data_IF_583783923169
#
_entry.id   IF_583783923169
#
_cell.length_a   1.000
_cell.length_b   1.000
_cell.length_c   1.000
_cell.angle_alpha   90.00
_cell.angle_beta   90.00
_cell.angle_gamma   90.00
#
_symmetry.space_group_name_H-M   'P 1'
#
loop_
_entity.id
_entity.type
_entity.pdbx_description
1 polymer ?
#
# COMPACT_ATOMS: atom_id res chain seq x y z
N UNK A 1 20.31 15.97 7.54
CA UNK A 1 20.10 14.42 7.64
C UNK A 1 18.97 15.09 8.85
N UNK A 2 17.83 14.46 8.50
CA UNK A 2 16.88 14.53 9.47
C UNK A 2 16.89 13.98 10.64
N UNK A 3 16.25 14.30 11.94
CA UNK A 3 16.19 13.29 12.73
C UNK A 3 15.92 11.70 12.99
N UNK A 4 15.14 11.70 11.83
CA UNK A 4 14.39 10.26 12.28
C UNK A 4 15.23 9.04 10.81
N UNK A 5 15.98 9.49 10.59
CA UNK A 5 17.08 8.82 9.84
C UNK A 5 18.14 8.75 10.47
N UNK A 6 18.97 8.75 11.79
CA UNK A 6 19.26 8.63 12.56
C UNK A 6 18.92 7.93 13.43
N UNK A 7 17.70 7.77 13.78
CA UNK A 7 17.35 7.05 14.70
C UNK A 7 17.20 5.22 14.44
N UNK A 8 16.86 5.28 12.66
CA UNK A 8 17.05 3.97 12.28
C UNK A 8 18.15 3.11 11.80
N UNK A 9 19.33 3.82 11.98
CA UNK A 9 20.85 3.05 12.17
C UNK A 9 21.18 3.00 13.36
N UNK A 10 20.56 3.36 14.74
CA UNK A 10 21.12 3.32 16.07
C UNK A 10 19.97 1.97 16.93
N UNK A 11 19.52 0.85 16.00
CA UNK A 11 18.92 0.06 16.55
C UNK A 11 19.77 -1.52 16.69
N UNK A 12 20.51 -1.77 17.59
CA UNK A 12 21.59 -3.06 17.33
C UNK A 12 20.84 -4.12 16.81
N UNK A 13 19.23 -4.42 17.09
CA UNK A 13 18.11 -5.37 17.01
C UNK A 13 17.46 -5.50 15.99
N UNK A 14 17.44 -4.64 14.85
CA UNK A 14 16.83 -4.26 13.94
C UNK A 14 16.76 -5.06 13.04
N UNK A 15 16.13 -6.63 12.82
CA UNK A 15 16.16 -7.47 11.56
C UNK A 15 14.93 -8.22 11.83
N UNK A 16 14.87 -9.19 10.74
CA UNK A 16 13.54 -9.94 10.22
C UNK A 16 13.46 -11.22 11.10
N UNK A 17 12.92 -11.34 11.89
CA UNK A 17 12.91 -12.52 12.59
C UNK A 17 11.64 -13.73 11.63
N UNK A 18 12.52 -14.73 11.62
CA UNK A 18 11.55 -16.09 10.87
C UNK A 18 11.71 -15.50 9.36
N UNK A 19 13.30 -15.33 8.98
CA UNK A 19 13.51 -14.95 7.58
C UNK A 19 13.71 -16.53 7.08
N UNK A 20 13.27 -17.37 7.09
CA UNK A 20 13.10 -18.12 6.24
C UNK A 20 12.46 -18.63 4.82
N UNK A 21 13.65 -19.31 3.64
CA UNK A 21 13.35 -19.11 2.49
C UNK A 21 12.92 -17.50 2.34
N UNK A 22 13.52 -16.29 3.04
CA UNK A 22 13.42 -15.20 2.61
C UNK A 22 14.14 -15.47 0.93
N UNK A 23 14.26 -14.68 0.55
CA UNK A 23 14.46 -14.01 -1.50
C UNK A 23 15.49 -13.17 -1.28
N UNK A 24 16.98 -13.90 -2.15
CA UNK A 24 17.98 -13.16 -1.77
C UNK A 24 18.06 -12.33 -3.44
N UNK A 25 18.07 -10.90 -2.96
CA UNK A 25 18.21 -10.03 -4.55
C UNK A 25 19.27 -9.11 -3.84
N UNK A 26 20.15 -8.48 -4.77
CA UNK A 26 20.87 -6.90 -4.86
C UNK A 26 20.50 -6.42 -5.92
N UNK A 27 21.48 -5.49 -6.61
CA UNK A 27 20.82 -4.15 -7.08
C UNK A 27 21.32 -4.61 -8.54
N UNK A 28 22.75 -5.15 -8.48
CA UNK A 28 23.34 -5.80 -9.96
C UNK A 28 22.37 -7.23 -10.66
N UNK A 29 21.39 -8.01 -10.09
CA UNK A 29 20.95 -8.78 -10.43
C UNK A 29 20.09 -8.38 -11.52
N UNK A 30 19.80 -9.20 -12.87
CA UNK A 30 18.97 -8.74 -13.93
C UNK A 30 17.30 -8.62 -13.19
N UNK A 31 16.67 -9.57 -12.34
CA UNK A 31 15.45 -9.16 -11.65
C UNK A 31 15.28 -8.39 -11.17
N UNK A 32 14.04 -7.38 -11.19
CA UNK A 32 13.82 -6.40 -10.51
C UNK A 32 12.86 -7.13 -9.06
N UNK A 33 13.48 -6.27 -7.82
CA UNK A 33 12.79 -6.35 -6.83
C UNK A 33 11.28 -5.62 -6.58
N UNK A 34 10.66 -5.99 -6.43
CA UNK A 34 8.96 -5.80 -5.75
C UNK A 34 8.60 -5.84 -4.78
N UNK A 35 8.60 -4.93 -3.92
CA UNK A 35 7.99 -4.84 -2.69
C UNK A 35 6.42 -4.04 -2.32
N UNK A 36 5.17 -4.63 -1.71
CA UNK A 36 4.04 -4.56 -1.78
C UNK A 36 4.04 -4.10 0.27
N UNK A 37 3.50 -3.23 0.47
CA UNK A 37 3.00 -3.25 1.75
C UNK A 37 1.60 -2.47 1.96
N UNK A 38 1.11 -3.43 2.47
CA UNK A 38 -0.13 -3.46 2.99
C UNK A 38 -0.57 -2.81 4.55
N UNK A 39 -1.56 -2.02 5.06
CA UNK A 39 -1.76 -1.14 5.83
C UNK A 39 -2.43 -0.37 5.93
N UNK A 40 -2.64 0.15 6.96
CA UNK A 40 -3.82 1.49 8.01
C UNK A 40 -3.45 2.96 7.26
N UNK A 41 -3.79 3.47 8.54
CA UNK A 41 -2.90 5.13 8.80
C UNK A 41 -1.26 5.11 8.30
N UNK A 42 -1.14 4.29 9.18
CA UNK A 42 0.58 4.12 8.85
C UNK A 42 1.11 4.22 7.73
N UNK A 43 0.93 3.53 6.90
CA UNK A 43 0.79 3.16 5.54
C UNK A 43 0.21 4.26 4.54
N UNK A 44 -1.21 4.49 4.67
CA UNK A 44 -1.59 5.95 3.93
C UNK A 44 -1.20 7.01 3.51
N UNK A 45 -0.24 7.64 5.00
CA UNK A 45 0.32 8.64 4.82
C UNK A 45 1.56 8.98 4.38
N UNK A 46 2.16 7.86 4.05
CA UNK A 46 3.24 7.22 3.23
C UNK A 46 4.49 7.79 4.18
N UNK A 47 4.51 8.23 5.13
CA UNK A 47 6.07 8.30 6.06
C UNK A 47 6.91 7.28 6.21
N UNK A 48 5.72 6.19 6.65
CA UNK A 48 6.64 4.70 7.34
C UNK A 48 6.85 4.02 5.83
N UNK A 49 6.34 4.08 4.80
CA UNK A 49 6.58 3.49 3.50
C UNK A 49 7.88 4.40 2.79
N UNK A 50 7.84 5.48 3.08
CA UNK A 50 8.91 6.63 2.11
C UNK A 50 10.01 6.20 3.59
N UNK A 51 9.98 6.14 4.46
CA UNK A 51 11.48 5.74 5.51
C UNK A 51 11.97 4.79 4.71
N UNK A 52 11.27 3.40 5.35
CA UNK A 52 11.57 2.48 4.90
C UNK A 52 12.30 2.25 3.24
N UNK A 53 11.55 2.50 2.09
CA UNK A 53 12.26 2.44 1.25
C UNK A 53 13.72 3.73 0.69
N UNK A 54 13.65 4.21 1.13
CA UNK A 54 14.84 5.22 1.41
C UNK A 54 15.49 4.56 2.66
N UNK A 55 15.30 4.02 3.45
CA UNK A 55 16.48 3.18 3.93
C UNK A 55 16.82 2.19 3.37
N UNK A 56 16.31 1.64 2.60
CA UNK A 56 16.80 0.10 1.40
C UNK A 56 17.32 0.80 -0.04
N UNK A 57 17.25 2.31 -0.18
CA UNK A 57 17.30 2.94 -1.40
C UNK A 57 19.04 3.49 -1.24
N UNK A 58 19.01 3.74 0.55
CA UNK A 58 20.35 4.42 0.55
C UNK A 58 21.41 2.56 0.86
N UNK A 59 20.46 1.54 1.61
CA UNK A 59 21.84 0.56 1.74
C UNK A 59 21.94 0.09 0.31
N UNK A 60 21.31 0.26 -0.79
CA UNK A 60 21.58 -0.47 -1.79
C UNK A 60 22.01 0.47 -3.10
N UNK A 61 22.54 1.51 -2.41
CA UNK A 61 22.75 2.87 -3.20
C UNK A 61 22.70 3.39 -4.67
N UNK A 62 20.84 3.25 -4.39
CA UNK A 62 20.25 3.85 -5.49
C UNK A 62 20.08 5.12 -4.87
N UNK A 63 20.08 5.99 -6.10
CA UNK A 63 19.55 7.58 -6.14
C UNK A 63 18.29 8.31 -5.95
N UNK A 64 17.74 7.09 -6.81
CA UNK A 64 16.55 7.43 -7.20
C UNK A 64 15.30 6.54 -7.49
N UNK A 65 14.09 6.59 -6.74
CA UNK A 65 13.37 5.22 -6.87
C UNK A 65 11.92 5.68 -7.79
N UNK A 66 11.46 4.76 -8.21
CA UNK A 66 9.34 4.98 -8.69
C UNK A 66 8.95 5.82 -7.33
N UNK A 67 8.12 6.19 -7.63
CA UNK A 67 6.75 6.60 -6.73
C UNK A 67 6.08 5.34 -6.23
N UNK A 68 6.05 4.29 -7.27
CA UNK A 68 4.88 2.90 -7.56
C UNK A 68 3.32 3.26 -7.19
N UNK A 69 2.67 2.50 -6.40
CA UNK A 69 0.98 3.08 -6.32
C UNK A 69 0.86 4.65 -5.98
N UNK A 70 0.03 4.60 -6.61
CA UNK A 70 -0.60 6.08 -6.15
C UNK A 70 -2.25 5.74 -6.15
N UNK A 71 -2.81 5.72 -5.09
CA UNK A 71 -4.15 5.47 -4.68
C UNK A 71 -4.79 7.17 -4.54
N UNK A 72 -5.64 8.00 -5.66
CA UNK A 72 -6.18 9.11 -5.21
C UNK A 72 -6.47 9.67 -3.89
N UNK A 73 -5.87 9.66 -2.86
CA UNK A 73 -6.54 10.03 -1.91
C UNK A 73 -6.81 11.49 -1.43
N UNK A 74 -6.54 12.51 -1.97
CA UNK A 74 -6.71 13.83 -2.21
C UNK A 74 -8.48 14.15 -3.02
N UNK A 75 -8.55 13.55 -4.13
CA UNK A 75 -9.40 13.08 -4.78
C UNK A 75 -10.52 12.24 -3.46
N UNK A 76 -10.53 11.56 -2.43
CA UNK A 76 -11.24 10.95 -1.93
C UNK A 76 -11.47 11.80 -0.59
N UNK A 77 -10.76 13.12 -0.50
CA UNK A 77 -10.60 13.93 0.82
C UNK A 77 -10.41 13.52 2.10
N UNK A 78 -9.07 12.35 2.23
CA UNK A 78 -8.17 11.72 2.92
C UNK A 78 -6.83 12.08 2.71
N UNK A 79 -5.95 11.50 3.79
CA UNK A 79 -4.63 12.02 3.44
C UNK A 79 -3.88 10.85 2.52
N UNK A 80 -3.20 12.11 1.73
CA UNK A 80 -2.41 11.07 0.87
C UNK A 80 -0.66 11.41 1.37
N UNK A 81 -0.01 10.79 0.34
CA UNK A 81 1.77 10.84 0.31
C UNK A 81 1.46 11.81 0.11
N UNK A 82 2.72 12.50 0.61
CA UNK A 82 3.46 13.92 0.43
C UNK A 82 3.96 13.88 -1.47
N UNK A 83 4.56 12.68 -1.89
CA UNK A 83 4.76 12.65 -3.17
C UNK A 83 3.75 12.77 -4.33
N UNK A 84 2.66 13.08 -4.17
CA UNK A 84 1.49 12.80 -4.98
C UNK A 84 0.21 13.77 -4.49
N UNK A 85 -0.46 14.52 -5.52
CA UNK A 85 -1.77 14.80 -5.38
C UNK A 85 -2.17 14.58 -6.32
N UNK A 86 -4.14 14.21 -5.75
CA UNK A 86 -4.76 14.07 -6.64
C UNK A 86 -6.08 15.18 -6.48
N UNK A 87 -6.81 15.34 -7.52
CA UNK A 87 -8.15 15.66 -7.72
C UNK A 87 -9.23 15.15 -8.77
N UNK A 88 -10.34 15.43 -8.91
CA UNK A 88 -11.23 15.43 -9.66
C UNK A 88 -12.12 16.46 -10.04
N UNK A 89 -12.87 16.02 -11.49
CA UNK A 89 -13.44 16.98 -11.89
C UNK A 89 -14.75 16.18 -12.41
N UNK A 90 -16.10 16.50 -12.58
CA UNK A 90 -16.90 15.72 -13.19
C UNK A 90 -17.34 15.00 -12.13
N UNK A 91 -18.35 14.07 -11.87
CA UNK A 91 -19.02 13.08 -10.82
C UNK A 91 -18.33 11.65 -10.60
N UNK A 92 -17.93 11.95 -9.41
CA UNK A 92 -17.07 10.95 -8.67
C UNK A 92 -18.03 10.30 -7.85
N UNK A 93 -17.98 8.93 -7.35
CA UNK A 93 -18.45 8.49 -6.10
C UNK A 93 -17.09 7.60 -5.94
N UNK A 94 -17.19 8.36 -4.39
CA UNK A 94 -16.20 7.04 -3.24
C UNK A 94 -16.36 5.98 -2.82
N UNK A 95 -16.37 4.97 -3.11
CA UNK A 95 -16.58 3.54 -2.36
C UNK A 95 -15.19 3.47 -1.07
N UNK A 96 -15.47 3.76 -0.09
CA UNK A 96 -14.82 2.90 0.98
C UNK A 96 -15.33 2.02 1.44
N UNK A 97 -14.27 1.07 1.90
CA UNK A 97 -14.18 -0.49 2.65
C UNK A 97 -14.76 0.06 4.13
N UNK A 98 -14.50 0.91 4.82
CA UNK A 98 -14.96 0.97 5.96
C UNK A 98 -16.41 1.98 6.65
N UNK A 99 -16.83 2.05 5.22
CA UNK A 99 -18.31 2.71 4.70
C UNK A 99 -19.24 1.66 4.77
N UNK A 100 -18.96 1.19 3.63
CA UNK A 100 -19.98 0.42 2.85
C UNK A 100 -19.85 -1.09 3.36
N UNK A 101 -19.00 -1.38 4.67
CA UNK A 101 -19.14 -2.65 5.64
C UNK A 101 -19.46 -4.04 4.77
N UNK A 102 -19.25 -4.47 3.41
CA UNK A 102 -19.67 -5.23 2.70
C UNK A 102 -18.69 -5.46 1.75
N UNK A 103 -18.47 -6.89 1.44
CA UNK A 103 -17.71 -7.19 0.30
C UNK A 103 -17.54 -6.62 -1.15
N UNK A 104 -16.80 -5.60 -1.45
CA UNK A 104 -16.99 -4.86 -3.14
C UNK A 104 -15.22 -4.86 -3.80
N UNK A 105 -15.55 -4.46 -4.92
CA UNK A 105 -14.39 -4.68 -5.36
C UNK A 105 -13.45 -3.53 -4.86
N UNK A 106 -12.58 -3.44 -4.38
CA UNK A 106 -11.81 -2.43 -4.38
C UNK A 106 -10.34 -2.00 -5.01
N UNK A 107 -9.46 -0.79 -4.78
CA UNK A 107 -7.77 -1.18 -5.31
C UNK A 107 -7.22 -1.97 -3.96
N UNK A 108 -5.54 -1.77 -4.36
CA UNK A 108 -4.77 -2.03 -3.35
C UNK A 108 -5.08 -1.68 -1.64
N UNK A 109 -5.43 -0.26 -1.99
CA UNK A 109 -5.73 0.18 -0.50
C UNK A 109 -7.43 -0.06 -0.98
N UNK A 110 -8.14 -0.48 0.13
CA UNK A 110 -9.51 -0.73 0.15
C UNK A 110 -10.24 0.52 0.04
N UNK A 111 -10.46 0.93 -1.46
CA UNK A 111 -11.10 2.18 -1.64
C UNK A 111 -11.23 2.10 -3.04
N UNK A 112 -12.30 2.94 -3.40
CA UNK A 112 -12.31 2.68 -5.07
C UNK A 112 -13.11 4.13 -5.38
N UNK A 113 -13.36 4.30 -6.87
CA UNK A 113 -13.35 5.56 -7.71
C UNK A 113 -14.56 5.17 -8.76
N UNK A 114 -15.80 5.64 -8.63
CA UNK A 114 -17.15 5.15 -9.63
C UNK A 114 -17.22 6.78 -10.22
N UNK A 115 -17.39 6.39 -12.13
CA UNK A 115 -18.09 7.68 -12.37
C UNK A 115 -19.03 7.02 -13.36
N UNK A 116 -19.89 7.27 -13.93
CA UNK A 116 -20.81 7.35 -15.16
C UNK A 116 -20.72 8.16 -15.84
N UNK A 117 -19.85 9.18 -15.92
CA UNK A 117 -19.74 11.15 -16.72
C UNK A 117 -18.87 10.58 -17.41
N UNK A 118 -18.72 10.45 -18.42
CA UNK A 118 -17.44 10.69 -19.95
C UNK A 118 -16.57 12.20 -19.95
N UNK A 119 -17.16 13.05 -18.94
CA UNK A 119 -16.19 14.30 -19.02
C UNK A 119 -15.99 14.39 -17.75
N UNK A 120 -15.98 12.93 -16.57
CA UNK A 120 -15.37 13.05 -15.42
C UNK A 120 -14.18 13.13 -15.47
N UNK A 121 -12.90 13.57 -14.82
CA UNK A 121 -11.25 13.60 -14.95
C UNK A 121 -11.08 13.16 -13.82
N UNK A 122 -9.81 12.51 -13.92
CA UNK A 122 -9.06 12.28 -12.41
C UNK A 122 -7.91 12.98 -12.92
N UNK A 123 -7.32 14.07 -11.86
CA UNK A 123 -5.75 14.13 -12.06
C UNK A 123 -5.07 13.74 -11.30
N UNK A 124 -3.78 13.43 -11.31
CA UNK A 124 -2.52 12.92 -9.92
C UNK A 124 -1.44 13.57 -10.85
N UNK A 125 -1.07 14.62 -9.85
CA UNK A 125 0.28 15.41 -10.08
C UNK A 125 1.33 14.66 -9.02
N UNK A 126 2.97 14.20 -9.46
CA UNK A 126 3.87 14.10 -8.81
C UNK A 126 4.37 15.60 -8.33
N UNK A 127 4.77 15.75 -6.70
CA UNK A 127 4.99 16.95 -5.98
C UNK A 127 6.29 16.29 -5.93
N UNK A 128 7.04 17.79 -5.92
CA UNK A 128 8.32 18.17 -5.47
C UNK A 128 8.47 17.36 -4.26
N UNK A 129 10.01 16.89 -3.66
CA UNK A 129 9.75 16.16 -2.13
C UNK A 129 11.09 16.97 -2.11
N UNK A 130 11.82 16.47 -0.57
CA UNK A 130 13.24 16.43 -0.43
C UNK A 130 14.03 15.69 -0.91
N UNK A 131 13.60 14.57 -1.68
CA UNK A 131 14.04 13.19 -1.88
C UNK A 131 13.85 12.79 -3.54
N UNK A 132 14.90 12.86 -4.19
CA UNK A 132 15.00 12.66 -5.90
C UNK A 132 13.96 11.42 -5.94
N UNK A 133 12.78 11.60 -6.91
CA UNK A 133 12.15 10.85 -6.96
C UNK A 133 12.14 10.65 -8.95
N UNK A 134 12.39 9.07 -9.45
CA UNK A 134 12.40 8.51 -10.89
C UNK A 134 10.78 9.14 -11.37
N UNK A 135 10.59 10.01 -12.51
CA UNK A 135 9.74 10.63 -13.11
C UNK A 135 8.68 8.76 -13.86
N UNK A 136 7.86 8.46 -13.84
CA UNK A 136 7.22 7.88 -14.79
C UNK A 136 7.57 7.67 -16.39
N UNK A 137 7.68 6.91 -16.87
CA UNK A 137 7.69 6.20 -18.12
C UNK A 137 6.40 5.24 -18.37
N UNK A 138 6.44 4.87 -17.52
CA UNK A 138 5.27 3.45 -17.19
C UNK A 138 3.89 4.17 -16.46
N UNK A 139 2.77 3.80 -17.25
CA UNK A 139 1.82 3.89 -15.90
C UNK A 139 0.79 3.07 -15.87
N UNK A 140 -0.24 2.45 -14.79
CA UNK A 140 -0.60 1.28 -14.84
C UNK A 140 -2.07 1.98 -14.27
N UNK A 141 -3.23 1.87 -15.38
CA UNK A 141 -4.77 2.21 -14.69
C UNK A 141 -5.12 0.91 -14.08
N UNK A 142 -5.26 0.87 -13.15
CA UNK A 142 -6.27 -0.52 -12.31
C UNK A 142 -7.93 -0.13 -12.23
N UNK A 143 -8.71 -1.04 -12.63
CA UNK A 143 -10.37 -0.76 -12.82
C UNK A 143 -10.97 -2.49 -12.67
N UNK A 144 -12.13 -2.16 -12.82
CA UNK A 144 -13.31 -3.01 -12.58
C UNK A 144 -13.18 -3.67 -14.19
N UNK A 145 -13.02 -5.09 -14.35
CA UNK A 145 -13.10 -4.77 -16.02
C UNK A 145 -14.96 -5.24 -15.68
N UNK A 146 -15.37 -4.38 -17.07
CA UNK A 146 -17.04 -4.95 -16.92
C UNK A 146 -17.15 -5.17 -18.80
N UNK A 147 -18.13 -5.61 -19.53
CA UNK A 147 -18.48 -6.38 -20.88
C UNK A 147 -18.56 -4.92 -21.15
N UNK A 148 -18.87 -3.43 -20.70
CA UNK A 148 -19.09 -1.99 -21.55
C UNK A 148 -18.83 -1.52 -20.34
N UNK A 149 -17.57 -0.55 -20.77
CA UNK A 149 -16.87 0.54 -19.71
C UNK A 149 -16.94 1.66 -20.42
N UNK A 150 -16.37 2.76 -19.88
CA UNK A 150 -15.59 3.87 -20.51
C UNK A 150 -14.30 3.57 -20.35
N UNK A 151 -14.16 3.82 -22.16
CA UNK A 151 -12.34 3.57 -22.60
C UNK A 151 -11.97 4.73 -21.49
N UNK A 152 -10.51 4.08 -20.92
CA UNK A 152 -9.87 4.61 -20.10
C UNK A 152 -8.91 5.91 -21.15
N UNK A 153 -8.56 6.89 -21.15
CA UNK A 153 -7.16 7.73 -21.78
C UNK A 153 -6.57 8.02 -20.24
N UNK A 154 -4.96 8.13 -20.66
CA UNK A 154 -4.65 8.81 -19.75
C UNK A 154 -3.21 10.10 -20.85
N UNK A 155 -3.68 11.07 -20.14
CA UNK A 155 -2.85 12.46 -20.82
C UNK A 155 -3.50 12.21 -22.53
N UNK A 156 -4.62 11.69 -22.50
CA UNK A 156 -5.33 11.80 -24.04
C UNK A 156 -4.63 10.95 -24.63
N UNK A 157 -3.85 10.05 -24.12
CA UNK A 157 -3.55 8.53 -24.88
C UNK A 157 -4.26 7.14 -24.63
N UNK A 158 -4.78 6.66 -25.54
CA UNK A 158 -5.30 4.84 -25.62
C UNK A 158 -3.80 4.32 -24.90
N UNK A 159 -4.63 3.29 -24.00
CA UNK A 159 -3.72 2.24 -23.14
C UNK A 159 -3.06 1.73 -24.84
N UNK A 160 -1.57 1.24 -24.53
CA UNK A 160 -0.81 0.39 -25.19
C UNK A 160 -1.18 -1.20 -25.00
N UNK A 161 -2.00 -1.48 -23.96
CA UNK A 161 -2.56 -2.90 -23.85
C UNK A 161 -3.10 -3.32 -22.50
N UNK A 162 -4.18 -3.53 -22.99
CA UNK A 162 -5.72 -4.04 -21.35
C UNK A 162 -5.75 -5.08 -21.29
N UNK A 163 -5.52 -5.48 -20.03
CA UNK A 163 -5.43 -6.89 -19.43
C UNK A 163 -6.84 -7.43 -18.67
N UNK A 164 -7.80 -7.26 -19.41
CA UNK A 164 -9.03 -7.19 -19.02
C UNK A 164 -9.42 -8.43 -17.87
N UNK A 165 -8.45 -9.40 -18.01
CA UNK A 165 -8.67 -10.35 -16.58
C UNK A 165 -7.90 -9.86 -15.49
N UNK A 166 -7.41 -9.01 -15.96
CA UNK A 166 -6.74 -8.52 -14.44
C UNK A 166 -6.61 -6.86 -13.43
N UNK A 167 -7.72 -6.41 -14.93
CA UNK A 167 -8.43 -5.22 -15.04
C UNK A 167 -7.28 -3.60 -14.55
N UNK A 168 -6.17 -4.83 -15.92
CA UNK A 168 -5.04 -3.11 -15.83
C UNK A 168 -5.10 -2.81 -17.48
N UNK A 169 -5.09 -1.41 -17.47
CA UNK A 169 -4.66 -0.22 -18.56
C UNK A 169 -2.89 0.14 -18.72
N UNK A 170 -2.73 -0.15 -19.31
CA UNK A 170 -1.10 -0.05 -19.16
C UNK A 170 -0.97 1.07 -20.22
N UNK A 171 0.29 2.14 -19.92
CA UNK A 171 0.94 3.47 -20.66
C UNK A 171 1.93 3.41 -20.63
N UNK A 172 3.17 3.47 -22.00
CA UNK A 172 4.05 3.85 -21.74
C UNK A 172 4.15 5.41 -22.66
N UNK A 173 4.87 6.04 -21.90
CA UNK A 173 5.67 7.47 -22.21
C UNK A 173 6.68 7.23 -22.88
N UNK A 174 7.05 8.00 -24.33
CA UNK A 174 8.91 8.38 -24.58
C UNK A 174 9.50 9.07 -23.45
N UNK A 175 8.80 10.23 -22.72
CA UNK A 175 9.78 10.60 -22.03
C UNK A 175 8.79 10.62 -20.57
N UNK A 176 10.10 11.22 -19.53
CA UNK A 176 9.32 10.76 -18.08
C UNK A 176 8.32 12.04 -18.07
N UNK A 177 7.05 11.72 -17.44
CA UNK A 177 5.58 12.46 -16.90
C UNK A 177 5.82 13.00 -15.50
N UNK A 178 5.21 14.17 -15.12
CA UNK A 178 4.99 14.25 -13.59
C UNK A 178 3.33 14.91 -13.10
N UNK A 179 2.74 14.45 -14.54
CA UNK A 179 1.02 14.84 -14.20
C UNK A 179 0.16 13.44 -15.02
N UNK A 180 -0.57 13.04 -14.34
CA UNK A 180 -1.45 12.00 -15.15
C UNK A 180 -2.76 12.87 -15.02
N UNK A 181 -3.62 12.58 -16.36
CA UNK A 181 -5.42 13.34 -16.49
C UNK A 181 -5.57 11.70 -16.96
N UNK A 182 -6.64 11.05 -16.11
CA UNK A 182 -7.31 9.68 -16.36
C UNK A 182 -8.71 10.21 -17.20
N UNK A 183 -8.79 10.49 -18.12
CA UNK A 183 -10.23 10.96 -19.15
C UNK A 183 -10.64 9.61 -19.80
N UNK A 184 -12.45 9.63 -20.40
CA UNK A 184 -12.71 8.98 -20.96
C UNK A 184 -12.75 9.11 -22.53
N UNK A 185 -12.84 8.53 -23.46
CA UNK A 185 -12.26 8.38 -25.07
C UNK A 185 -13.89 9.08 -25.87
N UNK A 186 -14.09 9.43 -26.53
CA UNK A 186 -15.80 10.11 -27.05
C UNK A 186 -16.22 9.02 -27.69
N UNK A 187 -15.74 7.72 -28.26
CA UNK A 187 -16.66 6.60 -28.62
C UNK A 187 -16.88 5.49 -27.93
N UNK A 188 -16.78 5.88 -26.41
CA UNK A 188 -17.73 5.24 -25.15
C UNK A 188 -18.80 5.32 -25.20
N UNK A 189 -19.39 4.76 -25.15
CA UNK A 189 -20.99 4.65 -24.76
C UNK A 189 -21.40 5.55 -23.75
N UNK A 190 -22.30 6.38 -23.65
CA UNK A 190 -22.96 6.89 -22.65
C UNK A 190 -23.48 6.35 -21.18
N UNK A 191 -23.44 4.86 -21.30
CA UNK A 191 -24.53 4.54 -20.31
C UNK A 191 -23.47 3.05 -19.12
N UNK A 192 -22.32 3.55 -19.26
CA UNK A 192 -21.45 2.74 -18.47
C UNK A 192 -20.90 3.46 -17.39
N UNK A 193 -20.70 2.15 -16.51
CA UNK A 193 -19.85 3.32 -15.40
C UNK A 193 -17.97 2.46 -15.27
N UNK A 194 -16.88 3.13 -14.86
CA UNK A 194 -15.82 3.13 -14.91
C UNK A 194 -15.77 3.63 -13.17
N UNK A 195 -15.13 1.78 -12.98
CA UNK A 195 -14.65 1.65 -11.33
C UNK A 195 -13.23 1.38 -11.42
N UNK A 196 -12.51 2.70 -10.94
CA UNK A 196 -10.78 2.92 -10.54
C UNK A 196 -10.48 1.89 -9.46
N UNK A 197 -9.49 1.57 -9.20
CA UNK A 197 -8.72 1.30 -8.23
C UNK A 197 -8.01 1.52 -7.41
N UNK A 198 -6.77 2.79 -8.79
CA UNK A 198 -6.06 3.42 -8.57
C UNK A 198 -4.57 3.13 -9.69
N UNK A 199 -3.51 3.71 -9.23
CA UNK A 199 -2.74 3.89 -9.95
C UNK A 199 -1.40 3.10 -10.07
N UNK A 200 -0.84 2.51 -11.29
CA UNK A 200 1.03 1.98 -10.68
C UNK A 200 1.75 3.18 -11.55
N UNK A 201 2.40 3.97 -10.79
CA UNK A 201 2.88 5.30 -12.11
C UNK A 201 5.00 4.27 -11.36
N UNK A 202 5.40 4.25 -12.44
CA UNK A 202 6.73 3.08 -12.60
C UNK A 202 7.81 3.99 -13.60
N UNK A 203 8.96 3.06 -13.67
CA UNK A 203 10.09 3.71 -14.38
C UNK A 203 10.72 2.38 -14.06
N UNK A 204 10.78 1.99 -16.05
CA UNK A 204 11.61 0.21 -15.58
C UNK A 204 12.67 0.36 -15.76
N UNK A 205 13.54 0.92 -16.01
CA UNK A 205 15.07 1.45 -15.70
C UNK A 205 15.47 1.18 -13.98
N UNK A 206 14.30 1.64 -12.75
CA UNK A 206 14.68 1.16 -11.59
C UNK A 206 14.80 -0.32 -11.21
N UNK A 207 15.77 -0.90 -10.72
CA UNK A 207 15.88 -2.57 -10.25
C UNK A 207 15.62 -2.68 -9.28
N UNK A 208 14.64 -1.62 -8.55
CA UNK A 208 13.67 -1.96 -7.37
C UNK A 208 12.04 -0.88 -7.47
N UNK A 209 11.08 -1.49 -6.93
CA UNK A 209 10.00 -1.22 -7.14
C UNK A 209 9.41 -1.24 -5.37
N UNK A 210 9.18 -0.17 -4.32
CA UNK A 210 8.37 -0.13 -3.25
C UNK A 210 6.81 0.34 -3.24
N UNK A 211 6.27 -0.46 -3.25
CA UNK A 211 4.89 0.23 -3.62
C UNK A 211 4.07 0.03 -2.17
N UNK A 212 3.18 1.11 -1.69
CA UNK A 212 2.23 0.81 -0.27
C UNK A 212 0.89 1.41 -0.89
N UNK A 213 0.15 0.60 -0.05
CA UNK A 213 -1.36 1.08 0.04
C UNK A 213 -1.73 0.64 1.31
N UNK A 214 -2.13 1.87 2.30
CA UNK A 214 -3.03 1.77 3.43
C UNK A 214 -4.16 2.08 3.12
N UNK A 215 -4.79 2.02 4.15
CA UNK A 215 -6.41 3.09 4.24
C UNK A 215 -6.44 3.13 5.65
N UNK A 216 -6.68 4.61 6.29
CA UNK A 216 -6.64 5.22 7.79
C UNK A 216 -8.03 4.26 8.60
N UNK A 217 -7.85 4.09 9.27
CA UNK A 217 -8.95 3.13 9.98
C UNK A 217 -9.03 1.77 9.64
N UNK A 218 -8.18 0.87 8.58
CA UNK A 218 -8.51 -0.24 8.47
C UNK A 218 -7.81 -1.22 9.22
N UNK A 219 -8.69 -2.28 9.49
CA UNK A 219 -8.27 -3.46 10.21
C UNK A 219 -8.22 -4.85 8.73
N UNK A 220 -7.75 -6.16 9.76
CA UNK A 220 -7.95 -6.97 8.61
C UNK A 220 -8.56 -7.55 8.17
N UNK A 221 -9.78 -7.20 8.86
CA UNK A 221 -11.31 -7.55 7.90
C UNK A 221 -11.90 -6.49 6.52
N UNK A 222 -10.99 -5.30 6.47
CA UNK A 222 -11.39 -4.67 5.58
C UNK A 222 -10.80 -4.59 4.31
N UNK A 223 -9.54 -5.57 4.48
CA UNK A 223 -8.64 -5.85 3.48
C UNK A 223 -9.57 -7.82 3.08
N UNK A 224 -9.91 -8.37 4.18
CA UNK A 224 -10.51 -9.35 3.34
C UNK A 224 -12.05 -9.24 2.80
N UNK A 225 -12.84 -7.99 3.27
CA UNK A 225 -14.50 -7.26 1.93
C UNK A 225 -13.43 -6.66 0.75
N UNK A 226 -12.03 -7.11 0.66
CA UNK A 226 -11.91 -6.54 -1.07
C UNK A 226 -12.10 -7.59 -1.76
N UNK A 227 -13.24 -7.81 -2.55
CA UNK A 227 -13.15 -8.91 -3.43
C UNK A 227 -12.09 -8.85 -4.71
N UNK A 228 -11.34 -7.56 -5.09
CA UNK A 228 -10.70 -7.18 -5.99
C UNK A 228 -9.12 -7.82 -5.82
N UNK A 229 -8.61 -7.43 -4.56
CA UNK A 229 -7.47 -7.63 -3.55
C UNK A 229 -6.68 -8.89 -4.25
N UNK A 230 -6.68 -10.05 -4.46
CA UNK A 230 -6.31 -11.19 -5.17
C UNK A 230 -5.48 -10.53 -6.63
N UNK A 231 -6.60 -10.46 -7.55
CA UNK A 231 -6.51 -9.80 -8.79
C UNK A 231 -5.82 -8.55 -9.05
N UNK A 232 -5.53 -7.46 -8.15
CA UNK A 232 -4.36 -5.99 -8.01
C UNK A 232 -3.11 -6.93 -7.66
N UNK A 233 -3.17 -7.83 -6.69
CA UNK A 233 -1.81 -8.35 -6.31
C UNK A 233 -0.92 -9.11 -7.01
N UNK A 234 -2.15 -10.27 -7.98
CA UNK A 234 -1.48 -11.11 -9.33
C UNK A 234 -1.09 -9.82 -10.44
N UNK A 235 -1.57 -8.71 -10.56
CA UNK A 235 -2.09 -7.09 -11.40
C UNK A 235 0.18 -7.18 -11.35
N UNK A 236 0.29 -6.87 -9.57
CA UNK A 236 1.43 -6.25 -9.33
C UNK A 236 2.49 -7.63 -9.49
N UNK A 237 2.48 -8.91 -9.10
CA UNK A 237 2.86 -9.21 -8.85
C UNK A 237 4.27 -9.37 -8.13
N UNK A 238 4.50 -9.09 -6.81
CA UNK A 238 4.80 -8.45 -5.61
C UNK A 238 6.05 -9.91 -5.55
N UNK A 239 7.38 -9.78 -4.97
CA UNK A 239 8.54 -10.76 -4.61
C UNK A 239 8.15 -10.75 -3.20
N UNK A 240 8.01 -9.35 -2.40
CA UNK A 240 7.81 -9.54 -0.89
C UNK A 240 6.69 -8.58 -0.95
N UNK A 241 5.63 -9.64 0.14
CA UNK A 241 4.32 -8.30 0.82
C UNK A 241 4.35 -8.20 2.56
N UNK A 242 4.76 -6.95 2.51
CA UNK A 242 4.81 -6.42 4.40
C UNK A 242 2.98 -6.21 4.63
N UNK A 243 2.77 -6.73 6.10
CA UNK A 243 1.71 -6.82 6.20
C UNK A 243 1.38 -6.11 7.23
N UNK A 244 1.51 -4.91 7.40
CA UNK A 244 1.56 -3.52 8.63
C UNK A 244 -0.05 -3.09 9.34
N UNK A 245 -0.70 -4.22 10.03
CA UNK A 245 -2.13 -4.51 10.93
C UNK A 245 -2.21 -4.38 11.90
N UNK A 246 -2.84 -4.82 12.41
CA UNK A 246 -3.38 -4.45 14.28
C UNK A 246 -3.02 -3.39 15.10
N UNK A 247 -2.99 -2.11 14.46
CA UNK A 247 -3.45 -0.86 15.55
C UNK A 247 -4.86 -0.78 15.31
N UNK A 248 -5.38 -0.87 14.15
CA UNK A 248 -6.89 -0.71 14.72
C UNK A 248 -7.91 -1.75 15.32
N UNK A 249 -7.34 -2.87 14.90
CA UNK A 249 -7.68 -4.38 14.93
C UNK A 249 -7.83 -4.52 17.06
N UNK A 250 -6.86 -4.14 17.17
CA UNK A 250 -6.13 -3.70 19.21
C UNK A 250 -6.85 -2.71 19.67
N UNK A 251 -7.63 -1.60 18.55
CA UNK A 251 -8.31 -0.55 19.38
C UNK A 251 -9.74 -1.07 19.89
N UNK A 252 -10.30 -1.77 19.36
CA UNK A 252 -11.72 -2.23 20.05
C UNK A 252 -11.74 -2.74 21.38
N UNK A 253 -12.58 -2.09 22.51
CA UNK A 253 -12.75 -2.91 23.44
C UNK A 253 -13.75 -4.33 23.30
N UNK A 254 -13.39 -4.68 22.28
CA UNK A 254 -14.26 -6.10 21.81
C UNK A 254 -13.63 -6.63 21.10
N UNK A 255 -12.11 -6.39 21.24
CA UNK A 255 -10.90 -7.08 20.49
C UNK A 255 -10.30 -8.71 21.49
N UNK A 256 -10.30 -9.73 20.25
CA UNK A 256 -10.53 -11.03 20.45
C UNK A 256 -9.54 -11.50 20.00
N UNK A 257 -8.29 -11.95 20.66
CA UNK A 257 -6.91 -12.19 19.92
C UNK A 257 -7.25 -13.50 18.77
N UNK A 258 -8.64 -14.72 19.19
CA UNK A 258 -9.22 -15.76 18.47
C UNK A 258 -9.59 -15.10 17.08
N UNK A 259 -9.76 -14.37 17.28
CA UNK A 259 -10.95 -13.62 15.64
C UNK A 259 -9.93 -12.82 15.08
N UNK A 260 -9.14 -12.24 15.82
CA UNK A 260 -7.61 -11.60 15.01
C UNK A 260 -7.04 -12.66 14.19
N UNK A 261 -6.31 -13.43 15.11
CA UNK A 261 -5.38 -14.46 14.11
C UNK A 261 -6.44 -15.40 13.28
N UNK A 262 -7.48 -15.23 13.54
CA UNK A 262 -8.33 -16.15 12.36
C UNK A 262 -8.02 -15.35 11.08
N UNK A 263 -8.67 -13.88 11.59
CA UNK A 263 -8.54 -13.06 10.26
C UNK A 263 -7.43 -13.06 9.71
N UNK A 264 -5.93 -12.86 10.20
CA UNK A 264 -4.83 -12.94 9.64
C UNK A 264 -4.60 -13.79 8.95
N UNK A 265 -4.60 -15.16 9.32
CA UNK A 265 -4.34 -16.10 8.58
C UNK A 265 -5.26 -16.55 7.31
N UNK A 266 -6.31 -16.02 7.35
CA UNK A 266 -7.25 -15.38 6.10
C UNK A 266 -6.78 -15.11 5.34
N UNK A 267 -6.43 -13.55 5.73
CA UNK A 267 -5.37 -12.86 4.95
C UNK A 267 -4.22 -13.40 4.24
N UNK A 268 -3.58 -13.99 5.07
CA UNK A 268 -2.34 -14.88 4.67
C UNK A 268 -2.96 -15.66 3.50
N UNK A 269 -3.58 -16.46 3.83
CA UNK A 269 -4.05 -17.97 2.90
C UNK A 269 -4.79 -16.74 1.24
N UNK A 270 -5.43 -15.81 1.30
CA UNK A 270 -5.70 -15.37 -0.01
C UNK A 270 -4.41 -14.29 -0.61
N UNK A 271 -3.70 -13.98 0.35
CA UNK A 271 -2.39 -13.14 -0.54
C UNK A 271 -1.46 -14.81 -1.17
N UNK A 272 -1.31 -15.61 0.15
CA UNK A 272 -0.71 -16.88 -1.31
C UNK A 272 -1.59 -17.03 -2.44
N UNK A 273 -2.71 -17.86 -2.02
CA UNK A 273 -3.59 -18.05 -3.54
C UNK A 273 -3.37 -17.14 -4.45
N UNK A 274 -3.12 -15.54 -4.24
CA UNK A 274 -2.86 -14.59 -5.37
C UNK A 274 -1.83 -14.96 -6.08
N UNK A 275 -0.71 -14.61 -4.70
CA UNK A 275 1.04 -14.68 -4.98
C UNK A 275 1.95 -16.00 -4.71
N UNK A 276 2.06 -17.00 -4.90
CA UNK A 276 2.67 -17.94 -4.48
C UNK A 276 3.64 -17.89 -4.16
N UNK A 277 4.71 -17.09 -4.75
CA UNK A 277 5.55 -16.79 -4.88
C UNK A 277 6.66 -15.88 -3.58
N UNK A 278 5.51 -14.96 -3.36
CA UNK A 278 5.52 -13.85 -2.65
C UNK A 278 5.84 -14.18 -1.35
N UNK A 279 7.07 -14.02 -0.92
CA UNK A 279 7.43 -14.10 0.46
C UNK A 279 6.39 -12.82 1.29
N UNK A 280 6.07 -13.53 2.51
CA UNK A 280 5.24 -12.42 3.32
C UNK A 280 6.06 -12.11 4.68
N UNK A 281 5.90 -11.18 5.07
CA UNK A 281 6.07 -10.26 6.32
C UNK A 281 5.58 -9.65 6.91
N UNK A 282 4.95 -10.29 8.40
CA UNK A 282 4.49 -8.81 9.58
C UNK A 282 5.25 -8.00 9.75
N UNK A 283 4.88 -6.82 10.16
CA UNK A 283 4.94 -6.05 10.82
C UNK A 283 4.05 -5.78 12.12
N UNK A 284 4.74 -5.66 13.55
CA UNK A 284 3.78 -5.41 14.35
C UNK A 284 3.84 -3.83 14.84
N UNK A 285 2.44 -3.83 14.88
CA UNK A 285 1.87 -2.19 15.51
C UNK A 285 2.66 -1.59 16.36
N UNK A 286 2.98 -0.97 16.11
CA UNK A 286 3.52 0.45 17.00
C UNK A 286 2.92 1.60 17.95
N UNK A 287 1.86 1.97 17.81
CA UNK A 287 1.04 2.87 18.75
C UNK A 287 1.28 3.28 20.22
N UNK A 288 1.50 2.95 20.79
CA UNK A 288 1.25 2.79 22.33
C UNK A 288 0.56 4.05 22.75
N UNK A 289 -0.03 5.25 22.55
CA UNK A 289 -1.15 6.14 22.79
C UNK A 289 -1.99 5.96 22.71
N UNK A 290 -3.31 5.29 23.29
CA UNK A 290 -4.77 5.28 23.64
C UNK A 290 -5.10 6.68 24.76
N UNK A 291 -5.33 7.51 23.35
CA UNK A 291 -5.91 9.12 24.24
C UNK A 291 -5.17 9.40 25.17
N UNK A 292 -3.79 9.80 25.20
CA UNK A 292 -2.68 10.90 26.25
C UNK A 292 -2.93 10.42 27.46
N UNK A 293 -3.37 9.47 27.91
CA UNK A 293 -2.60 8.55 29.20
C UNK A 293 -2.76 7.37 29.62
N UNK A 294 -3.25 6.54 28.64
CA UNK A 294 -2.67 5.35 28.84
C UNK A 294 -2.85 4.04 28.21
N UNK A 295 -1.65 3.26 28.26
CA UNK A 295 -1.51 1.89 27.17
C UNK A 295 -2.32 1.30 27.15
N UNK A 296 -2.42 0.30 26.05
CA UNK A 296 -3.79 -0.14 25.21
C UNK A 296 -3.54 -1.82 25.87
N UNK A 297 -3.46 -2.42 26.66
CA UNK A 297 -3.32 -3.84 26.86
C UNK A 297 -3.36 -4.61 25.44
N UNK A 298 -4.50 -4.21 25.04
CA UNK A 298 -5.28 -5.01 23.74
C UNK A 298 -3.70 -5.11 22.52
N UNK A 299 -3.21 -4.43 22.54
CA UNK A 299 -2.30 -3.99 21.46
C UNK A 299 -0.71 -5.34 21.55
N UNK A 300 -0.69 -5.28 23.25
CA UNK A 300 0.32 -6.44 23.04
C UNK A 300 0.01 -7.58 22.44
N UNK A 301 -1.30 -7.76 23.36
CA UNK A 301 -1.82 -9.10 22.86
C UNK A 301 -2.11 -9.29 21.18
N UNK A 302 -2.30 -8.25 20.50
CA UNK A 302 -2.36 -8.46 18.72
C UNK A 302 -0.62 -8.37 18.48
N UNK A 303 -0.24 -8.17 18.90
CA UNK A 303 1.56 -8.42 18.64
C UNK A 303 2.18 -9.35 19.06
N UNK A 304 1.61 -10.51 19.93
CA UNK A 304 1.81 -11.38 20.39
C UNK A 304 1.07 -12.35 19.63
N UNK A 305 -0.12 -12.29 19.22
CA UNK A 305 -0.51 -12.83 17.55
C UNK A 305 0.12 -12.92 16.38
N UNK A 306 0.53 -12.15 16.30
CA UNK A 306 1.61 -11.82 15.06
C UNK A 306 2.84 -12.45 14.92
N UNK A 307 3.42 -12.44 16.48
CA UNK A 307 4.60 -13.20 16.69
C UNK A 307 4.23 -14.64 16.18
N UNK A 308 3.37 -14.98 16.95
CA UNK A 308 2.89 -16.67 17.05
C UNK A 308 2.40 -17.64 15.96
N UNK A 309 1.89 -16.37 14.96
CA UNK A 309 1.04 -16.49 13.78
C UNK A 309 2.40 -16.41 12.27
N UNK A 310 3.26 -15.67 12.75
CA UNK A 310 4.67 -15.65 12.22
C UNK A 310 5.60 -16.86 12.29
N UNK A 311 5.80 -17.48 13.40
CA UNK A 311 6.16 -19.08 13.30
C UNK A 311 5.28 -19.94 12.67
N UNK A 312 3.82 -19.79 13.06
CA UNK A 312 2.83 -20.89 12.46
C UNK A 312 2.87 -21.11 11.33
N UNK A 313 2.80 -19.67 10.50
CA UNK A 313 1.81 -19.50 9.13
C UNK A 313 3.71 -19.79 8.22
N UNK A 314 5.21 -19.73 8.94
CA UNK A 314 6.05 -19.51 8.25
C UNK A 314 6.32 -18.37 7.45
N UNK A 315 6.34 -17.24 8.00
CA UNK A 315 6.28 -15.79 7.18
C UNK A 315 7.47 -15.00 8.20
N UNK A 316 8.05 -14.08 7.58
CA UNK A 316 9.07 -12.98 8.75
C UNK A 316 8.33 -12.21 9.37
N UNK A 317 8.80 -11.90 10.45
CA UNK A 317 8.36 -11.00 11.07
C UNK A 317 9.57 -9.66 11.76
N UNK A 318 8.82 -8.22 11.14
CA UNK A 318 9.86 -7.22 11.37
C UNK A 318 9.28 -6.77 12.58
N UNK A 319 9.18 -6.73 13.87
CA UNK A 319 8.65 -6.18 15.17
C UNK A 319 8.81 -4.78 15.48
N UNK A 320 8.68 -3.70 15.08
CA UNK A 320 8.43 -2.46 15.47
C UNK A 320 8.00 -1.96 16.80
N UNK A 321 7.21 -3.11 17.36
CA UNK A 321 7.11 -2.85 18.84
C UNK A 321 8.30 -3.03 19.20
N UNK A 322 9.03 -4.17 19.39
CA UNK A 322 10.03 -4.44 20.21
C UNK A 322 11.00 -3.94 19.77
N UNK A 323 11.64 -3.50 18.60
CA UNK A 323 12.60 -2.14 18.16
C UNK A 323 12.27 -0.87 18.65
N UNK A 324 11.15 -0.84 19.22
CA UNK A 324 11.12 0.22 19.45
C UNK A 324 10.95 0.75 21.40
N UNK A 325 11.44 -1.01 21.41
CA UNK A 325 11.77 -1.32 23.12
C UNK A 325 10.28 -1.47 23.85
N UNK A 326 9.19 -2.50 23.49
CA UNK A 326 8.24 -2.76 23.54
C UNK A 326 7.34 -1.66 24.50
N UNK A 327 6.82 -2.39 26.10
CA UNK A 327 6.18 -1.66 27.01
C UNK A 327 6.91 -1.06 27.87
N UNK A 328 8.36 -1.02 27.99
CA UNK A 328 9.11 -0.68 28.73
C UNK A 328 9.76 0.36 28.26
N UNK A 329 9.69 1.46 27.25
CA UNK A 329 10.68 1.69 26.40
C UNK A 329 9.96 3.42 27.07
N UNK A 330 9.04 3.59 27.25
CA UNK A 330 8.34 4.83 27.33
C UNK A 330 8.76 5.06 29.13
N UNK A 331 9.10 4.51 29.47
CA UNK A 331 9.61 5.31 31.15
C UNK A 331 10.92 6.23 31.09
N UNK A 332 11.40 5.44 30.32
CA UNK A 332 12.72 6.38 29.98
C UNK A 332 12.77 7.93 29.04
N UNK A 333 11.82 7.91 28.02
CA UNK A 333 11.21 9.34 27.52
C UNK A 333 10.41 10.03 28.42
N UNK A 334 9.49 9.97 29.21
CA UNK A 334 8.58 10.77 30.03
C UNK A 334 9.43 11.18 31.51
N UNK A 335 10.57 10.88 31.03
CA UNK A 335 11.23 11.35 32.47
C UNK A 335 12.42 12.44 32.11
N UNK A 336 12.80 12.46 30.62
CA UNK A 336 13.42 13.45 29.79
C UNK A 336 12.56 14.64 29.00
N UNK A 337 11.48 14.98 29.58
CA UNK A 337 10.66 15.46 29.17
C UNK A 337 10.77 17.00 29.81
#
# INVERSE_FOLDING_TARGET
>A
MGYLDSMAAAWPDNTIENALDAPYWSPDRSDRLVILQLGDSHVQGGVQPRATRMCLARAWQLEMLPIGIATPFAAARTNEPSETYSSTHGVWRVCNALRLRSPAPYGFAPIAFETTSKEATMRVRMQETSVPQMLPTLAKVFFTPVKKMLTPLLNNLRPDTVEYDRGVAIYRFREPQNEFILSFAADSSDSYAFRLHGFLFDNSDSPFLFCSAGLNGADVNVYLRNTFLQTSIRGLNPDIILLSLGTNDAYSLQFDPTQFASSVRDLVFLLRSACPAAYIIFTTPNDHLFGSSAENPRLEDACEVLRNLAIELNVGLWDFNRIMGGQEAFIAGAIKG
#
